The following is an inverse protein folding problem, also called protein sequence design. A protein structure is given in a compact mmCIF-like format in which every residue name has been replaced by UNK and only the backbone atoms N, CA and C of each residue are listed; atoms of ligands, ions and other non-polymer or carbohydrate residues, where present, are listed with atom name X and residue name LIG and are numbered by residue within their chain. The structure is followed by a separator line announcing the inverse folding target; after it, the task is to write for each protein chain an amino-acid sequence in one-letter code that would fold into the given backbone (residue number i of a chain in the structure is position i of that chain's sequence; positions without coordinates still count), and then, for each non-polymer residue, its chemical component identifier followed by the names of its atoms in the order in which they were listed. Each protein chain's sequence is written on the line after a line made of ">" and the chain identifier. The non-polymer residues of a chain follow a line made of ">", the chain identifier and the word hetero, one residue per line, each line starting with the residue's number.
data_IF_309557792291
#
_entry.id   IF_309557792291
#
_cell.length_a   1.000
_cell.length_b   1.000
_cell.length_c   1.000
_cell.angle_alpha   90.00
_cell.angle_beta   90.00
_cell.angle_gamma   90.00
#
_symmetry.space_group_name_H-M   'P 1'
#
loop_
_entity.id
_entity.type
_entity.pdbx_description
1 polymer ?
#
# COMPACT_ATOMS: atom_id res chain seq x y z
N UNK A 1 -3.30 -36.68 27.46
CA UNK A 1 -2.78 -36.09 25.72
C UNK A 1 -4.43 -35.24 26.32
N UNK A 2 -5.42 -35.29 26.67
CA UNK A 2 -6.75 -34.97 26.79
C UNK A 2 -6.99 -34.20 27.96
N UNK A 3 -6.25 -34.17 29.43
CA UNK A 3 -6.45 -33.62 30.34
C UNK A 3 -5.47 -32.17 30.19
N UNK A 4 -4.15 -32.42 29.70
CA UNK A 4 -3.60 -31.06 29.43
C UNK A 4 -4.14 -30.14 28.11
N UNK A 5 -5.27 -30.96 27.62
CA UNK A 5 -6.04 -29.78 26.17
C UNK A 5 -6.57 -29.12 27.13
N UNK A 6 -7.41 -29.93 28.21
CA UNK A 6 -8.49 -29.19 29.30
C UNK A 6 -8.36 -28.29 30.13
N UNK A 7 -6.90 -28.45 30.19
CA UNK A 7 -5.99 -27.54 31.81
C UNK A 7 -6.08 -26.24 30.46
N UNK A 8 -5.33 -26.42 28.88
CA UNK A 8 -5.04 -25.16 28.47
C UNK A 8 -6.15 -24.43 27.67
N UNK A 9 -7.28 -25.08 27.92
CA UNK A 9 -8.49 -24.45 27.66
C UNK A 9 -8.92 -23.66 28.71
N UNK A 10 -9.01 -24.66 30.03
CA UNK A 10 -9.11 -23.33 30.92
C UNK A 10 -8.69 -22.44 31.50
N UNK A 11 -7.48 -22.42 31.22
CA UNK A 11 -6.23 -21.28 31.32
C UNK A 11 -6.30 -20.26 30.69
N UNK A 12 -6.94 -20.67 28.75
CA UNK A 12 -7.23 -19.58 28.01
C UNK A 12 -8.33 -19.17 28.01
N UNK A 13 -9.63 -19.77 28.85
CA UNK A 13 -10.64 -19.20 29.46
C UNK A 13 -10.42 -17.94 30.97
N UNK A 14 -9.80 -18.54 31.36
CA UNK A 14 -9.67 -17.47 32.42
C UNK A 14 -8.26 -16.51 31.89
N UNK A 15 -7.58 -16.46 31.14
CA UNK A 15 -7.02 -15.56 30.57
C UNK A 15 -7.70 -14.38 29.91
N UNK A 16 -8.90 -14.82 29.01
CA UNK A 16 -9.48 -14.29 28.46
C UNK A 16 -10.52 -13.43 28.95
N UNK A 17 -10.84 -13.83 30.10
CA UNK A 17 -11.28 -13.14 31.24
C UNK A 17 -10.70 -11.32 31.78
N UNK A 18 -9.36 -11.52 31.69
CA UNK A 18 -9.00 -10.68 32.15
C UNK A 18 -7.45 -9.99 30.81
N UNK A 19 -7.59 -10.11 29.85
CA UNK A 19 -7.03 -10.20 28.48
C UNK A 19 -7.90 -10.40 27.07
N UNK A 20 -8.20 -9.11 26.81
CA UNK A 20 -9.31 -8.82 25.26
C UNK A 20 -8.53 -9.95 24.45
N UNK A 21 -9.03 -11.17 23.98
CA UNK A 21 -8.81 -11.52 22.86
C UNK A 21 -9.04 -10.84 21.77
N UNK A 22 -7.80 -11.33 20.97
CA UNK A 22 -7.66 -10.90 19.42
C UNK A 22 -7.55 -11.60 18.35
N UNK A 23 -7.68 -11.19 17.60
CA UNK A 23 -7.78 -11.65 15.77
C UNK A 23 -6.71 -12.84 16.16
N UNK A 24 -5.40 -12.85 16.74
CA UNK A 24 -4.27 -13.22 16.59
C UNK A 24 -4.39 -14.75 17.55
N UNK A 25 -4.54 -14.41 18.60
CA UNK A 25 -5.23 -15.41 19.92
C UNK A 25 -5.82 -16.26 19.24
N UNK A 26 -6.89 -16.13 18.24
CA UNK A 26 -8.49 -16.33 17.89
C UNK A 26 -7.49 -17.40 16.84
N UNK A 27 -6.81 -17.13 15.81
CA UNK A 27 -5.94 -17.84 14.98
C UNK A 27 -4.82 -19.34 15.53
N UNK A 28 -4.54 -18.68 17.28
CA UNK A 28 -3.86 -19.91 17.93
C UNK A 28 -2.28 -19.35 18.20
N UNK A 29 -1.95 -18.32 17.64
CA UNK A 29 -0.92 -16.88 18.02
C UNK A 29 -0.89 -16.80 19.92
N UNK A 30 0.48 -17.37 19.87
CA UNK A 30 0.73 -16.50 21.32
C UNK A 30 0.94 -15.26 21.12
N UNK A 31 0.06 -14.03 21.54
CA UNK A 31 0.21 -12.95 21.43
C UNK A 31 1.27 -12.29 22.76
N UNK A 32 2.21 -11.90 22.17
CA UNK A 32 3.11 -10.63 23.06
C UNK A 32 3.21 -8.89 22.31
N UNK A 33 2.54 -8.27 23.87
CA UNK A 33 2.78 -7.05 22.95
C UNK A 33 1.42 -6.10 23.54
N UNK A 34 1.03 -4.78 23.47
CA UNK A 34 2.12 -3.90 22.46
C UNK A 34 3.83 -3.39 23.25
N UNK A 35 4.66 -3.58 22.57
CA UNK A 35 5.87 -3.37 23.16
C UNK A 35 6.41 -1.78 22.18
N UNK A 36 7.31 -0.79 23.07
CA UNK A 36 7.79 -0.22 22.53
C UNK A 36 9.11 -0.45 21.88
N UNK A 37 8.83 -0.27 20.61
CA UNK A 37 9.59 -0.43 19.43
C UNK A 37 10.96 0.73 19.54
N UNK A 38 10.92 1.34 20.20
CA UNK A 38 12.12 2.53 20.51
C UNK A 38 12.72 1.88 21.62
N UNK A 39 12.35 0.67 22.30
CA UNK A 39 13.37 -0.10 23.81
C UNK A 39 13.94 -0.91 23.51
N UNK A 40 15.12 -1.11 22.39
CA UNK A 40 16.06 -2.16 22.43
C UNK A 40 16.23 -3.14 23.17
N UNK A 41 16.82 -2.49 24.55
CA UNK A 41 17.16 -3.15 25.31
C UNK A 41 15.29 -4.30 26.07
N UNK A 42 14.42 -3.84 25.87
CA UNK A 42 12.70 -4.26 26.32
C UNK A 42 12.95 -5.21 25.35
N UNK A 43 12.99 -5.06 24.06
CA UNK A 43 12.57 -5.78 22.79
C UNK A 43 13.95 -7.45 22.31
N UNK A 44 15.21 -7.02 23.02
CA UNK A 44 16.26 -7.87 23.14
C UNK A 44 15.93 -8.79 24.29
N UNK A 45 15.26 -8.96 25.79
CA UNK A 45 14.88 -9.50 26.61
C UNK A 45 13.73 -10.30 26.28
N UNK A 46 12.62 -9.60 25.54
CA UNK A 46 11.31 -9.88 24.66
C UNK A 46 11.81 -11.50 23.99
N UNK A 47 12.87 -11.19 22.84
CA UNK A 47 12.99 -11.85 21.49
C UNK A 47 13.89 -13.15 22.51
N UNK A 48 14.91 -13.17 23.52
CA UNK A 48 15.09 -13.99 24.02
C UNK A 48 14.37 -14.74 24.76
N UNK A 49 13.31 -14.41 25.30
CA UNK A 49 12.07 -15.41 26.32
C UNK A 49 11.25 -15.88 24.84
N UNK A 50 10.85 -15.91 24.11
CA UNK A 50 9.48 -15.91 23.08
C UNK A 50 10.53 -16.90 22.19
N UNK A 51 11.84 -17.05 21.84
CA UNK A 51 12.27 -18.48 21.17
C UNK A 51 12.17 -19.30 21.94
N UNK A 52 11.82 -19.72 23.13
CA UNK A 52 11.60 -20.69 23.78
C UNK A 52 10.17 -20.92 23.96
N UNK A 53 9.65 -20.57 23.13
CA UNK A 53 8.26 -20.62 23.00
C UNK A 53 8.10 -21.56 21.97
N UNK A 54 7.16 -23.15 22.01
CA UNK A 54 6.89 -23.83 21.25
C UNK A 54 5.46 -23.94 20.89
N UNK A 55 5.48 -22.71 20.07
CA UNK A 55 4.11 -22.11 19.06
C UNK A 55 4.49 -21.20 18.06
N UNK A 56 3.54 -20.85 17.45
CA UNK A 56 3.74 -19.40 16.54
C UNK A 56 3.36 -18.24 17.40
N UNK A 57 4.28 -17.52 17.10
CA UNK A 57 4.55 -15.94 18.12
C UNK A 57 4.22 -14.92 17.57
N UNK A 58 3.48 -13.94 17.63
CA UNK A 58 2.92 -12.58 17.27
C UNK A 58 3.61 -11.76 18.15
N UNK A 59 4.25 -11.00 17.68
CA UNK A 59 5.07 -9.70 18.30
C UNK A 59 4.63 -8.19 18.06
N UNK A 60 3.65 -8.11 18.89
CA UNK A 60 3.17 -6.37 18.40
C UNK A 60 4.57 -5.19 19.00
N UNK A 61 4.90 -4.82 17.77
CA UNK A 61 5.87 -3.92 18.32
C UNK A 61 5.16 -2.71 17.75
N UNK A 62 4.83 -1.59 18.53
CA UNK A 62 4.53 -0.33 18.33
C UNK A 62 5.59 0.94 17.75
N UNK A 63 5.83 1.65 16.78
CA UNK A 63 6.68 2.18 16.51
C UNK A 63 6.91 3.68 15.72
N UNK A 64 6.97 5.44 16.71
CA UNK A 64 6.92 6.37 15.86
C UNK A 64 8.05 6.02 14.54
N UNK A 65 7.34 6.68 13.52
CA UNK A 65 8.17 6.73 11.76
C UNK A 65 9.01 7.71 11.96
N UNK A 66 10.06 7.55 11.69
CA UNK A 66 11.18 9.15 11.89
C UNK A 66 11.43 9.52 12.91
N UNK A 67 11.44 8.18 14.19
CA UNK A 67 11.81 8.68 15.53
C UNK A 67 12.86 8.84 15.50
N UNK A 68 13.36 10.07 16.38
CA UNK A 68 14.91 11.31 16.49
C UNK A 68 14.89 12.26 15.55
N UNK A 69 14.01 12.59 14.18
CA UNK A 69 13.88 13.95 14.00
C UNK A 69 12.62 14.48 13.50
N UNK A 70 12.21 15.00 14.39
CA UNK A 70 11.04 16.08 14.57
C UNK A 70 10.15 15.62 13.19
N UNK A 71 11.09 16.45 11.79
CA UNK A 71 10.70 17.22 10.92
C UNK A 71 10.13 16.08 10.22
N UNK A 72 10.28 14.78 10.29
CA UNK A 72 10.33 13.57 10.00
C UNK A 72 8.89 13.01 10.82
N UNK A 73 9.21 12.38 11.98
CA UNK A 73 8.10 12.55 13.28
C UNK A 73 6.80 13.39 12.67
N UNK A 74 7.13 14.51 12.52
CA UNK A 74 5.70 15.20 12.15
C UNK A 74 4.90 15.09 10.56
N UNK A 75 5.78 14.24 9.34
CA UNK A 75 5.38 14.49 8.16
C UNK A 75 6.43 12.96 8.01
N UNK A 76 5.73 12.12 8.08
CA UNK A 76 6.51 10.43 8.25
C UNK A 76 6.57 9.95 6.47
N UNK A 77 5.20 10.44 5.83
CA UNK A 77 5.48 10.26 4.18
C UNK A 77 6.25 10.90 3.56
N UNK A 78 6.16 12.26 3.71
CA UNK A 78 7.70 12.84 3.17
C UNK A 78 8.95 12.22 3.06
N UNK A 79 9.06 11.84 4.53
CA UNK A 79 10.44 11.54 4.83
C UNK A 79 10.56 10.01 4.39
N UNK A 80 9.51 9.44 3.50
CA UNK A 80 9.65 7.82 3.25
C UNK A 80 10.06 7.64 1.83
N UNK A 81 11.76 7.72 2.01
CA UNK A 81 12.09 7.17 0.87
C UNK A 81 12.49 8.77 0.03
N UNK A 82 12.72 10.00 0.56
CA UNK A 82 13.33 10.65 0.19
C UNK A 82 14.61 10.43 -0.64
N UNK A 83 15.26 11.48 -1.34
CA UNK A 83 16.63 12.15 -2.18
C UNK A 83 17.35 12.49 -0.45
N UNK A 84 18.47 13.22 -1.34
CA UNK A 84 19.46 14.25 -0.27
C UNK A 84 18.56 15.07 0.18
N UNK A 85 18.60 15.61 1.17
CA UNK A 85 17.80 16.73 1.92
C UNK A 85 18.81 17.34 3.00
N UNK A 86 18.39 18.75 3.11
CA UNK A 86 19.03 19.43 4.35
C UNK A 86 18.48 19.00 5.72
N UNK A 87 19.66 18.64 6.65
CA UNK A 87 19.13 18.06 7.79
C UNK A 87 18.38 19.40 9.11
N UNK A 88 18.76 20.60 8.67
CA UNK A 88 18.61 21.63 9.52
C UNK A 88 16.82 21.95 9.35
N UNK A 89 16.85 21.93 8.40
CA UNK A 89 15.55 22.35 8.12
C UNK A 89 14.55 21.82 6.98
N UNK A 90 14.49 20.26 6.35
CA UNK A 90 13.85 19.46 5.94
C UNK A 90 13.94 19.31 4.67
N UNK A 91 14.78 20.42 3.72
CA UNK A 91 14.09 20.83 2.32
C UNK A 91 15.08 19.76 1.70
N UNK A 92 13.68 19.15 0.91
CA UNK A 92 14.22 18.60 -0.25
C UNK A 92 14.59 18.92 -1.37
N UNK A 93 15.93 18.89 -1.80
CA UNK A 93 17.05 19.11 -3.11
C UNK A 93 15.22 18.77 -4.15
N UNK A 94 14.68 19.47 -5.03
CA UNK A 94 13.69 19.63 -6.02
C UNK A 94 15.22 19.35 -7.34
N UNK A 95 14.99 18.30 -7.86
CA UNK A 95 15.35 17.89 -8.81
C UNK A 95 14.28 18.71 -10.08
N UNK A 96 14.46 19.80 -10.74
CA UNK A 96 14.17 20.30 -12.23
C UNK A 96 13.59 19.20 -12.61
N UNK A 97 12.63 18.18 -12.51
CA UNK A 97 12.25 17.20 -13.30
C UNK A 97 10.84 17.64 -14.34
N UNK A 98 10.96 17.59 -15.20
CA UNK A 98 9.31 17.98 -15.78
C UNK A 98 9.15 15.89 -16.32
N UNK A 99 8.71 15.43 -15.53
CA UNK A 99 8.67 13.86 -15.17
C UNK A 99 7.12 13.28 -15.83
N UNK A 100 6.90 12.49 -16.89
CA UNK A 100 5.77 11.84 -17.18
C UNK A 100 4.92 12.08 -15.79
N UNK A 101 5.22 11.61 -14.51
CA UNK A 101 4.35 11.38 -13.08
C UNK A 101 4.00 12.95 -12.93
N UNK A 102 4.76 13.87 -13.42
CA UNK A 102 4.19 15.52 -13.02
C UNK A 102 3.31 15.98 -14.01
N UNK A 103 3.39 15.65 -15.07
CA UNK A 103 2.67 15.76 -16.41
C UNK A 103 1.29 15.49 -16.46
N UNK A 104 1.16 13.70 -16.17
CA UNK A 104 0.21 13.08 -15.39
C UNK A 104 -1.03 13.69 -14.41
N UNK A 105 -0.45 14.09 -13.25
CA UNK A 105 -0.65 14.63 -12.49
C UNK A 105 -1.07 15.90 -13.02
N UNK A 106 -0.88 16.72 -13.67
CA UNK A 106 -1.83 18.28 -14.10
C UNK A 106 -2.83 17.50 -15.16
N UNK A 107 -2.58 16.88 -16.04
CA UNK A 107 -3.61 16.05 -17.30
C UNK A 107 -4.61 16.06 -16.31
N UNK A 108 -4.67 14.97 -15.07
CA UNK A 108 -5.82 13.99 -14.68
C UNK A 108 -6.63 15.12 -13.78
N UNK A 109 -6.12 16.24 -13.42
CA UNK A 109 -6.82 17.86 -12.63
C UNK A 109 -7.78 18.44 -13.57
N UNK A 110 -6.90 18.46 -15.19
CA UNK A 110 -7.49 19.26 -15.66
C UNK A 110 -8.65 18.54 -16.42
N UNK A 111 -8.58 17.60 -16.61
CA UNK A 111 -9.78 16.66 -17.74
C UNK A 111 -10.52 16.55 -16.20
N UNK A 112 -10.57 15.98 -14.74
CA UNK A 112 -11.87 16.07 -13.77
C UNK A 112 -12.01 17.58 -13.40
N UNK A 113 -11.68 18.26 -13.69
CA UNK A 113 -12.20 20.05 -13.70
C UNK A 113 -13.15 20.13 -14.81
N UNK A 114 -12.98 19.46 -15.75
CA UNK A 114 -14.09 19.29 -17.02
C UNK A 114 -14.85 18.22 -16.57
N UNK A 115 -15.11 17.69 -15.98
CA UNK A 115 -15.24 16.22 -16.27
C UNK A 115 -15.82 15.41 -14.57
N UNK A 116 -17.06 15.59 -14.35
CA UNK A 116 -17.80 15.20 -12.73
C UNK A 116 -17.41 13.53 -12.79
N UNK A 117 -17.63 12.47 -13.87
CA UNK A 117 -17.29 10.94 -13.80
C UNK A 117 -15.80 10.33 -13.81
N UNK A 118 -14.83 11.19 -14.15
CA UNK A 118 -13.35 11.11 -13.65
C UNK A 118 -13.32 10.81 -12.16
N UNK A 119 -12.93 9.58 -11.46
CA UNK A 119 -11.93 8.98 -10.27
C UNK A 119 -11.23 8.59 -10.49
N UNK A 120 -10.30 8.83 -9.33
CA UNK A 120 -8.62 8.33 -9.10
C UNK A 120 -8.85 7.09 -8.11
N UNK A 121 -7.95 6.21 -8.57
CA UNK A 121 -7.27 5.18 -7.47
C UNK A 121 -6.29 4.74 -7.38
N UNK A 122 -6.00 4.69 -5.93
CA UNK A 122 -4.30 4.18 -6.24
C UNK A 122 -3.98 2.82 -4.87
N UNK A 123 -3.37 2.75 -4.53
CA UNK A 123 -2.47 1.41 -3.68
C UNK A 123 -1.56 1.88 -2.58
N UNK A 124 -2.08 2.90 -1.72
CA UNK A 124 -0.75 3.66 -1.19
C UNK A 124 0.36 4.28 -1.53
N UNK A 125 -0.19 4.83 -2.53
CA UNK A 125 0.93 5.43 -3.62
C UNK A 125 0.70 6.73 -4.27
N UNK A 126 -0.22 7.83 -3.55
CA UNK A 126 -1.16 9.02 -3.82
C UNK A 126 0.22 9.90 -4.51
N UNK A 127 1.26 9.96 -3.77
CA UNK A 127 2.13 11.20 -3.67
C UNK A 127 3.36 10.44 -5.08
N UNK A 128 3.73 9.37 -5.03
CA UNK A 128 4.55 8.03 -5.90
C UNK A 128 4.10 8.22 -7.74
N UNK A 129 3.18 8.40 -7.53
CA UNK A 129 1.85 8.57 -8.89
C UNK A 129 1.35 9.35 -9.32
N UNK A 130 1.26 10.74 -8.31
CA UNK A 130 1.57 11.74 -8.85
C UNK A 130 -0.31 12.47 -8.47
N UNK A 131 -0.80 11.57 -7.50
CA UNK A 131 -2.26 11.68 -7.56
C UNK A 131 -2.41 12.51 -6.43
N UNK A 132 -1.42 12.98 -5.46
CA UNK A 132 -1.69 13.62 -4.00
C UNK A 132 -2.61 15.23 -4.21
N UNK A 133 -2.01 15.87 -5.58
CA UNK A 133 -2.76 17.12 -5.48
C UNK A 133 -4.32 16.69 -6.24
N UNK A 134 -4.56 15.99 -7.16
CA UNK A 134 -6.06 15.15 -7.01
C UNK A 134 -6.54 15.26 -5.90
N UNK A 135 -6.38 14.33 -4.91
CA UNK A 135 -6.75 14.00 -3.75
C UNK A 135 -7.07 14.96 -3.10
N UNK A 136 -6.44 16.26 -2.85
CA UNK A 136 -6.74 17.60 -2.66
C UNK A 136 -7.78 18.09 -2.91
N UNK A 137 -7.89 17.89 -4.49
CA UNK A 137 -9.17 18.86 -5.28
C UNK A 137 -9.95 18.56 -5.27
N UNK A 138 -10.64 16.93 -5.13
CA UNK A 138 -11.35 16.31 -5.93
C UNK A 138 -11.52 14.95 -4.51
N UNK A 139 -11.02 15.53 -3.14
CA UNK A 139 -11.57 14.58 -2.12
C UNK A 139 -12.58 13.28 -2.50
N UNK A 140 -13.78 13.34 -2.76
CA UNK A 140 -15.03 12.58 -3.10
C UNK A 140 -14.69 11.59 -4.06
N UNK A 141 -13.38 12.22 -5.35
CA UNK A 141 -13.19 11.14 -6.19
C UNK A 141 -12.49 10.55 -5.96
N UNK A 142 -11.52 10.67 -5.12
CA UNK A 142 -9.86 10.10 -4.97
C UNK A 142 -10.19 8.89 -3.73
N UNK A 143 -9.74 7.88 -4.20
CA UNK A 143 -10.04 6.46 -3.37
C UNK A 143 -8.05 5.83 -3.53
N UNK A 144 -7.87 5.74 -2.31
CA UNK A 144 -6.24 4.98 -1.35
C UNK A 144 -6.94 3.59 -1.14
N UNK A 145 -6.93 2.55 -1.31
CA UNK A 145 -7.31 1.29 -0.92
C UNK A 145 -6.34 0.49 -0.41
N UNK A 146 -5.15 1.35 0.24
CA UNK A 146 -3.62 0.84 0.94
C UNK A 146 -3.32 0.04 -0.06
N UNK A 147 -2.30 -0.67 0.61
CA UNK A 147 -1.79 -2.05 -0.17
C UNK A 147 -2.33 -2.78 -1.01
N UNK A 148 -3.55 -2.99 -1.46
CA UNK A 148 -4.59 -3.36 -1.61
C UNK A 148 -4.84 -3.56 -3.76
N UNK A 149 -3.74 -4.13 -3.73
CA UNK A 149 -3.43 -3.80 -5.89
C UNK A 149 -5.02 -4.59 -6.26
N UNK A 150 -5.51 -5.49 -6.30
CA UNK A 150 -6.12 -6.48 -6.38
C UNK A 150 -7.63 -5.65 -6.49
N UNK A 151 -8.08 -4.91 -4.95
CA UNK A 151 -9.11 -4.51 -4.48
C UNK A 151 -9.24 -3.14 -5.67
N UNK A 152 -7.71 -2.58 -5.58
CA UNK A 152 -8.49 -1.19 -6.66
C UNK A 152 -8.59 -1.64 -7.95
N UNK A 153 -8.13 -2.75 -8.48
CA UNK A 153 -8.66 -2.95 -9.75
C UNK A 153 -9.97 -3.79 -9.84
N UNK A 154 -10.49 -4.26 -8.92
CA UNK A 154 -11.87 -4.58 -8.34
C UNK A 154 -13.10 -3.82 -8.40
N UNK A 155 -12.57 -2.54 -7.50
CA UNK A 155 -12.96 -1.68 -7.31
C UNK A 155 -13.27 -0.68 -8.28
N UNK A 156 -11.87 -0.32 -9.61
CA UNK A 156 -12.50 0.33 -10.78
C UNK A 156 -13.00 -0.49 -11.46
N UNK A 157 -13.20 -1.37 -12.06
CA UNK A 157 -14.28 -2.04 -12.36
C UNK A 157 -15.66 -1.68 -12.21
N UNK A 158 -16.24 -2.02 -11.04
CA UNK A 158 -17.39 -1.57 -10.36
C UNK A 158 -17.82 -0.28 -10.28
N UNK A 159 -16.63 0.85 -10.17
CA UNK A 159 -17.00 2.11 -10.51
C UNK A 159 -17.11 2.27 -11.76
N UNK A 160 -16.60 1.23 -12.59
CA UNK A 160 -16.80 1.66 -14.40
C UNK A 160 -18.08 1.43 -14.67
N UNK A 161 -18.51 -0.22 -14.10
CA UNK A 161 -20.21 -1.04 -14.42
C UNK A 161 -20.92 0.20 -13.67
N UNK A 162 -20.86 1.19 -12.92
CA UNK A 162 -21.32 1.73 -12.62
C UNK A 162 -21.51 3.60 -13.67
N UNK A 163 -20.81 3.29 -14.81
CA UNK A 163 -20.92 4.85 -15.42
C UNK A 163 -19.83 6.07 -14.96
N UNK A 164 -19.08 5.71 -14.61
CA UNK A 164 -17.94 6.09 -14.29
C UNK A 164 -16.38 5.62 -14.81
N UNK A 165 -15.44 6.93 -15.14
CA UNK A 165 -14.31 7.06 -15.21
C UNK A 165 -13.19 6.66 -14.83
N UNK A 166 -13.31 5.42 -13.97
CA UNK A 166 -11.88 4.82 -12.81
C UNK A 166 -10.17 5.12 -13.46
N UNK A 167 -9.82 6.02 -12.82
CA UNK A 167 -8.02 6.03 -13.31
C UNK A 167 -7.62 5.38 -12.27
N UNK A 168 -6.83 3.93 -12.44
CA UNK A 168 -6.32 2.94 -11.46
C UNK A 168 -4.98 3.74 -11.81
N UNK A 169 -3.86 4.49 -10.64
CA UNK A 169 -2.40 5.00 -11.17
C UNK A 169 -1.95 4.12 -10.20
N UNK A 170 -0.76 2.77 -10.40
CA UNK A 170 -0.30 2.17 -9.83
C UNK A 170 1.08 1.53 -10.36
N UNK A 171 2.17 1.38 -9.61
CA UNK A 171 3.56 1.48 -9.91
C UNK A 171 3.21 -0.12 -10.98
N UNK A 172 3.85 -0.22 -11.95
CA UNK A 172 4.22 -1.15 -13.08
C UNK A 172 4.40 -2.58 -12.53
N UNK A 173 5.00 -2.58 -11.47
CA UNK A 173 5.97 -3.98 -10.13
C UNK A 173 4.92 -4.61 -9.55
N UNK A 174 3.58 -3.46 -9.09
CA UNK A 174 2.84 -4.02 -7.98
C UNK A 174 1.46 -4.38 -8.95
N UNK A 175 1.40 -3.69 -10.19
CA UNK A 175 0.10 -4.12 -10.57
C UNK A 175 0.17 -5.24 -11.59
N UNK A 176 1.55 -6.39 -11.66
CA UNK A 176 1.66 -7.51 -11.42
C UNK A 176 0.73 -8.21 -10.49
N UNK A 177 0.29 -8.22 -9.50
CA UNK A 177 -0.86 -8.25 -8.50
C UNK A 177 -1.99 -8.45 -8.73
N UNK A 178 -2.07 -7.70 -10.01
CA UNK A 178 -3.74 -7.70 -10.10
C UNK A 178 -3.64 -8.21 -11.42
N UNK A 179 -2.88 -9.12 -12.06
CA UNK A 179 -3.58 -9.52 -13.35
C UNK A 179 -4.90 -10.28 -13.91
N UNK A 180 -5.01 -11.21 -12.64
CA UNK A 180 -6.18 -11.89 -12.37
C UNK A 180 -7.23 -10.89 -12.78
N UNK A 181 -7.72 -9.69 -11.78
CA UNK A 181 -9.14 -8.58 -12.04
C UNK A 181 -8.76 -8.22 -13.03
N UNK A 182 -7.79 -7.61 -13.62
CA UNK A 182 -7.59 -6.90 -15.10
C UNK A 182 -8.59 -7.60 -15.82
N UNK A 183 -7.89 -9.10 -15.90
CA UNK A 183 -8.26 -10.39 -17.48
C UNK A 183 -10.11 -10.34 -16.94
N UNK A 184 -10.28 -10.71 -15.86
CA UNK A 184 -11.37 -11.18 -14.94
C UNK A 184 -12.80 -9.84 -15.06
N UNK A 185 -12.19 -9.12 -13.99
CA UNK A 185 -13.34 -7.98 -13.98
C UNK A 185 -13.30 -6.70 -14.72
N UNK A 186 -11.89 -6.51 -15.31
CA UNK A 186 -12.13 -5.16 -16.58
C UNK A 186 -12.58 -5.69 -17.60
N UNK A 187 -11.28 -6.49 -18.41
CA UNK A 187 -10.88 -7.05 -19.89
C UNK A 187 -12.61 -7.74 -20.56
N UNK A 188 -12.55 -8.94 -20.16
CA UNK A 188 -13.93 -9.90 -19.96
C UNK A 188 -15.17 -8.87 -20.12
N UNK A 189 -15.17 -8.04 -19.17
CA UNK A 189 -16.56 -6.90 -19.34
C UNK A 189 -16.37 -5.79 -20.10
N UNK A 190 -15.24 -5.85 -20.54
CA UNK A 190 -14.83 -4.50 -21.55
C UNK A 190 -15.46 -3.00 -20.95
N UNK A 191 -15.23 -3.22 -19.63
CA UNK A 191 -15.14 -1.64 -18.76
C UNK A 191 -13.98 -1.00 -19.16
N UNK A 192 -14.45 0.38 -19.06
CA UNK A 192 -13.72 1.41 -19.62
C UNK A 192 -12.40 1.87 -18.28
N UNK A 193 -11.84 1.06 -17.49
CA UNK A 193 -11.37 1.41 -17.06
C UNK A 193 -9.72 1.94 -17.29
N UNK A 194 -9.27 2.45 -17.08
CA UNK A 194 -7.66 3.75 -17.20
C UNK A 194 -6.33 2.76 -16.53
N UNK A 195 -5.47 1.89 -16.82
CA UNK A 195 -4.40 1.85 -15.59
C UNK A 195 -3.22 3.02 -16.21
N UNK A 196 -2.82 3.97 -15.33
CA UNK A 196 -1.83 5.16 -15.28
C UNK A 196 -0.77 4.06 -14.63
N UNK A 197 0.23 3.65 -15.33
CA UNK A 197 0.94 2.83 -14.49
C UNK A 197 2.29 3.84 -14.66
N UNK A 198 2.78 4.16 -13.40
CA UNK A 198 3.79 4.61 -12.98
C UNK A 198 5.02 3.46 -12.82
N UNK A 199 6.30 4.18 -12.79
CA UNK A 199 8.15 3.40 -12.48
C UNK A 199 7.81 1.81 -13.80
N UNK A 200 7.26 2.36 -15.32
CA UNK A 200 7.27 1.49 -16.40
C UNK A 200 9.18 1.32 -16.71
N UNK A 201 9.49 -0.27 -16.68
CA UNK A 201 10.54 0.09 -16.97
C UNK A 201 11.78 -0.35 -16.39
N UNK A 202 13.37 0.05 -16.76
CA UNK A 202 14.04 0.17 -15.65
C UNK A 202 14.16 1.14 -14.67
N UNK A 203 14.10 1.51 -13.64
CA UNK A 203 13.92 2.16 -12.58
C UNK A 203 15.01 2.42 -11.43
N UNK A 204 16.37 3.48 -12.16
CA UNK A 204 17.31 3.24 -11.57
C UNK A 204 17.23 3.00 -9.95
N UNK A 205 16.76 4.24 -9.55
CA UNK A 205 16.74 4.43 -7.87
C UNK A 205 15.51 3.54 -6.36
N UNK A 206 14.92 2.32 -7.29
CA UNK A 206 14.15 1.74 -6.46
C UNK A 206 14.81 0.41 -5.77
N UNK A 207 15.50 -0.04 -6.37
CA UNK A 207 16.24 -0.97 -6.11
C UNK A 207 15.56 -2.14 -6.95
N UNK A 208 15.66 -3.68 -7.06
CA UNK A 208 15.64 -5.02 -7.35
C UNK A 208 14.14 -4.90 -7.38
N UNK A 209 13.34 -4.75 -6.28
CA UNK A 209 11.97 -5.00 -6.45
C UNK A 209 10.69 -4.12 -7.34
N UNK A 210 11.66 -3.05 -7.84
CA UNK A 210 10.54 -2.36 -7.96
C UNK A 210 10.74 -2.04 -9.76
N UNK A 211 11.52 -2.68 -10.54
CA UNK A 211 11.32 -2.99 -11.67
C UNK A 211 10.22 -3.01 -12.42
N UNK A 212 9.76 -2.21 -13.54
CA UNK A 212 8.78 -2.28 -14.37
C UNK A 212 8.76 -3.10 -15.89
N UNK A 213 9.64 -4.33 -15.47
CA UNK A 213 9.89 -4.59 -16.84
C UNK A 213 8.98 -5.51 -17.44
N UNK A 214 7.58 -5.84 -17.11
CA UNK A 214 6.54 -7.15 -17.02
C UNK A 214 5.21 -6.38 -18.25
N UNK A 215 5.04 -5.21 -17.67
CA UNK A 215 3.92 -5.09 -18.01
C UNK A 215 3.17 -4.84 -19.09
N UNK A 216 4.12 -4.37 -20.04
CA UNK A 216 3.91 -4.76 -21.44
C UNK A 216 3.22 -6.05 -22.18
N UNK A 217 4.18 -6.68 -21.30
CA UNK A 217 4.46 -8.41 -21.84
C UNK A 217 2.97 -8.95 -21.28
N UNK A 218 2.55 -8.68 -20.42
CA UNK A 218 1.20 -9.39 -19.85
C UNK A 218 -0.08 -8.05 -20.25
N UNK A 219 0.17 -6.93 -20.13
CA UNK A 219 -1.04 -6.40 -20.60
C UNK A 219 -1.82 -6.63 -22.08
N UNK A 220 -0.27 -6.78 -23.01
CA UNK A 220 -0.50 -6.84 -24.23
C UNK A 220 -1.48 -8.42 -24.78
N UNK A 221 -1.10 -8.89 -23.92
CA UNK A 221 -1.66 -10.12 -24.32
C UNK A 221 -3.34 -10.77 -23.83
N UNK A 222 -3.74 -9.55 -22.96
CA UNK A 222 -5.21 -9.51 -22.76
C UNK A 222 -6.01 -8.88 -23.71
N UNK A 223 -6.83 -9.42 -24.60
CA UNK A 223 -7.69 -9.12 -25.20
C UNK A 223 -8.37 -8.02 -24.94
N UNK A 224 -9.04 -6.55 -25.50
CA UNK A 224 -9.99 -5.53 -25.38
C UNK A 224 -8.56 -4.20 -24.64
N UNK A 225 -7.52 -5.02 -24.67
CA UNK A 225 -7.03 -3.63 -23.42
C UNK A 225 -6.04 -3.16 -24.95
N UNK A 226 -5.52 -1.51 -24.85
CA UNK A 226 -5.08 -1.10 -25.39
C UNK A 226 -3.98 -0.62 -24.91
N UNK A 227 -2.71 -0.74 -24.93
CA UNK A 227 -1.64 -0.68 -24.51
C UNK A 227 -0.88 0.72 -25.36
N UNK A 228 -0.73 2.01 -24.18
CA UNK A 228 0.46 2.98 -24.83
C UNK A 228 1.10 3.66 -23.93
N UNK A 229 2.22 3.56 -24.56
CA UNK A 229 3.92 4.31 -24.42
C UNK A 229 3.82 5.83 -24.57
N UNK A 230 3.58 6.52 -23.83
CA UNK A 230 4.09 8.25 -24.61
C UNK A 230 5.34 8.40 -24.26
#
# INVERSE_FOLDING_TARGET
>A
RRINFLIHRLKRGAKGIFYRNNLFTDLGFEYVGPLNGHNEKELEKVFRNVKNIDAPVLIHVETKKGKGYLLAEDNPSVFHGIGPFNIADGKIEKANSNSFTEAFSHIIIDEAAKRNDIVAITAAMAQGTGLQQFQQQFPNRFFDVGIAEQHAVTFAAGLAAAGLRPIAAIYSTFLQRAVDQIIHDVALQKLPVIFAIDRAGAVPYDGETHQGLYDICFLRSIPNMTVLAP
#
